data_IF_869817570320
#
_entry.id   IF_869817570320
#
_cell.length_a   1.000
_cell.length_b   1.000
_cell.length_c   1.000
_cell.angle_alpha   90.00
_cell.angle_beta   90.00
_cell.angle_gamma   90.00
#
_symmetry.space_group_name_H-M   'P 1'
#
loop_
_entity.id
_entity.type
_entity.pdbx_description
1 polymer ?
#
# COMPACT_ATOMS: atom_id res chain seq x y z
N UNK A 1 12.11 27.25 0.97
CA UNK A 1 12.05 25.58 0.28
C UNK A 1 10.57 25.29 -1.12
N UNK A 2 9.60 25.46 0.39
CA UNK A 2 8.13 25.14 -0.08
C UNK A 2 7.91 26.28 -1.35
N UNK A 3 8.37 27.70 -1.10
CA UNK A 3 8.02 28.71 -2.09
C UNK A 3 8.79 28.24 -3.43
N UNK A 4 9.79 27.68 -3.25
CA UNK A 4 11.02 27.08 -4.44
C UNK A 4 9.98 25.78 -4.96
N UNK A 5 9.49 25.22 -4.55
CA UNK A 5 8.98 24.01 -4.84
C UNK A 5 7.69 24.67 -5.67
N UNK A 6 6.60 25.53 -5.01
CA UNK A 6 5.64 26.29 -5.13
C UNK A 6 5.80 26.56 -6.35
N UNK A 7 6.87 27.32 -7.07
CA UNK A 7 7.11 28.34 -7.88
C UNK A 7 7.06 26.87 -9.43
N UNK A 8 6.97 25.39 -9.00
CA UNK A 8 7.26 24.82 -9.92
C UNK A 8 6.16 23.31 -9.81
N UNK A 9 6.04 23.80 -8.98
CA UNK A 9 4.95 22.70 -8.51
C UNK A 9 3.99 22.95 -7.70
N UNK A 10 2.81 22.81 -8.06
CA UNK A 10 1.79 23.04 -6.66
C UNK A 10 1.35 22.15 -5.53
N UNK A 11 2.29 22.66 -4.27
CA UNK A 11 2.12 22.35 -3.17
C UNK A 11 1.88 23.28 -1.75
N UNK A 12 1.54 22.53 -0.99
CA UNK A 12 0.53 23.19 0.39
C UNK A 12 1.59 22.78 1.29
N UNK A 13 2.13 21.19 1.52
CA UNK A 13 2.66 20.62 2.46
C UNK A 13 4.14 19.59 1.96
N UNK A 14 4.88 19.24 2.90
CA UNK A 14 5.65 18.52 2.59
C UNK A 14 5.43 17.52 4.20
N UNK A 15 5.36 15.90 3.65
CA UNK A 15 5.65 14.62 4.36
C UNK A 15 6.63 15.06 5.20
N UNK A 16 6.47 14.77 6.58
CA UNK A 16 7.42 14.59 7.79
C UNK A 16 8.60 13.69 7.30
N UNK A 17 8.45 13.11 7.11
CA UNK A 17 10.05 11.72 7.00
C UNK A 17 10.90 12.36 5.44
N UNK A 18 9.90 12.94 4.51
CA UNK A 18 10.90 13.91 3.57
C UNK A 18 11.40 14.73 3.91
N UNK A 19 10.98 15.24 5.17
CA UNK A 19 11.31 16.84 5.26
C UNK A 19 12.34 16.65 6.25
N UNK A 20 12.79 15.48 6.90
CA UNK A 20 13.72 14.74 7.66
C UNK A 20 14.98 14.39 6.92
N UNK A 21 14.54 14.33 5.74
CA UNK A 21 16.33 13.65 5.07
C UNK A 21 16.41 14.89 3.79
N UNK A 22 15.59 16.09 3.67
CA UNK A 22 15.27 16.61 2.76
C UNK A 22 16.70 17.87 2.02
N UNK A 23 17.15 18.33 3.33
CA UNK A 23 18.12 19.12 3.09
C UNK A 23 19.70 18.50 2.76
N UNK A 24 19.64 17.38 3.44
CA UNK A 24 20.90 16.10 2.99
C UNK A 24 20.63 15.64 1.37
N UNK A 25 19.58 15.13 1.45
CA UNK A 25 19.18 14.57 0.23
C UNK A 25 19.35 15.58 -1.15
N UNK A 26 19.08 17.10 -1.01
CA UNK A 26 19.16 17.90 -2.29
C UNK A 26 20.57 18.29 -2.25
N UNK A 27 21.45 18.57 -1.44
CA UNK A 27 22.98 18.85 -1.13
C UNK A 27 23.77 17.64 -2.00
N UNK A 28 23.24 16.68 -1.63
CA UNK A 28 23.99 15.12 -2.27
C UNK A 28 23.60 15.37 -4.05
N UNK A 29 22.26 15.67 -4.37
CA UNK A 29 21.85 16.28 -5.21
C UNK A 29 22.51 17.57 -6.11
N UNK A 30 23.21 18.14 -5.89
CA UNK A 30 23.49 19.81 -6.30
C UNK A 30 22.14 20.69 -6.54
N UNK A 31 20.96 19.84 -5.67
CA UNK A 31 20.41 20.91 -5.96
C UNK A 31 19.16 20.43 -6.84
N UNK A 32 19.68 19.18 -7.88
CA UNK A 32 18.47 18.96 -9.18
C UNK A 32 18.28 17.50 -8.62
N UNK A 33 16.35 17.87 -8.25
CA UNK A 33 15.46 16.78 -7.93
C UNK A 33 14.48 16.71 -8.21
N UNK A 34 13.70 15.43 -8.44
CA UNK A 34 12.15 15.25 -8.88
C UNK A 34 11.36 15.21 -7.51
N UNK A 35 10.72 15.97 -7.61
CA UNK A 35 9.33 15.99 -6.45
C UNK A 35 8.22 15.23 -6.96
N UNK A 36 7.68 14.19 -6.07
CA UNK A 36 6.39 13.37 -6.55
C UNK A 36 5.42 14.28 -5.33
N UNK A 37 3.91 14.34 -5.78
CA UNK A 37 2.98 15.33 -4.87
C UNK A 37 1.85 14.54 -5.37
N UNK A 38 0.99 14.35 -4.19
CA UNK A 38 0.19 14.17 -3.95
C UNK A 38 -0.92 14.76 -3.32
N UNK A 39 -2.14 15.18 -3.85
CA UNK A 39 -3.10 15.96 -3.07
C UNK A 39 -2.55 17.04 -2.32
N UNK A 40 -1.50 17.82 -2.82
CA UNK A 40 -0.70 18.96 -2.69
C UNK A 40 0.41 18.98 -1.66
N UNK A 41 0.70 17.38 -1.17
CA UNK A 41 1.77 16.66 -0.52
C UNK A 41 2.70 16.66 -1.59
N UNK A 42 4.12 17.05 -0.75
CA UNK A 42 5.00 16.50 -1.00
C UNK A 42 5.51 15.31 -0.41
N UNK A 43 5.38 14.52 -1.14
CA UNK A 43 5.43 12.82 -0.35
C UNK A 43 6.59 11.81 -1.06
N UNK A 44 7.90 12.58 -1.87
CA UNK A 44 8.95 11.97 -1.64
C UNK A 44 9.70 12.96 -2.61
N UNK A 45 11.04 12.73 -2.26
CA UNK A 45 12.01 13.22 -3.39
C UNK A 45 12.94 12.37 -4.00
N UNK A 46 13.28 12.69 -5.19
CA UNK A 46 14.45 11.61 -6.18
C UNK A 46 15.54 11.99 -6.87
N UNK A 47 16.36 11.83 -7.22
CA UNK A 47 17.21 12.64 -7.78
C UNK A 47 16.58 12.58 -9.86
N UNK A 48 17.14 13.83 -10.25
CA UNK A 48 16.74 13.93 -11.81
C UNK A 48 17.45 13.38 -12.33
N UNK A 49 17.22 12.24 -13.04
CA UNK A 49 16.05 11.85 -13.70
C UNK A 49 15.59 10.83 -13.05
N UNK A 50 14.55 10.30 -12.50
CA UNK A 50 14.00 9.10 -11.54
C UNK A 50 12.68 8.84 -11.96
N UNK A 51 12.31 7.17 -12.13
CA UNK A 51 10.85 6.93 -12.06
C UNK A 51 10.19 6.85 -11.13
N UNK A 52 9.09 7.23 -11.49
CA UNK A 52 7.91 7.27 -10.78
C UNK A 52 7.56 5.85 -10.50
N UNK A 53 6.63 5.04 -9.48
CA UNK A 53 6.41 3.65 -9.63
C UNK A 53 5.23 3.67 -9.09
N UNK A 54 4.17 2.98 -9.63
CA UNK A 54 2.95 2.48 -9.09
C UNK A 54 3.09 1.25 -8.49
N UNK A 55 1.76 0.40 -7.58
CA UNK A 55 1.76 -0.83 -7.06
C UNK A 55 0.72 -0.88 -7.05
N UNK A 56 -0.38 -1.82 -7.94
CA UNK A 56 -1.60 -2.36 -8.00
C UNK A 56 -1.24 -3.82 -7.36
N UNK A 57 -2.23 -4.34 -6.11
CA UNK A 57 -2.74 -5.48 -5.70
C UNK A 57 -3.99 -5.29 -5.53
N UNK A 58 -3.84 -6.83 -5.30
CA UNK A 58 -5.13 -7.79 -5.56
C UNK A 58 -5.08 -8.83 -4.41
N UNK A 59 -5.65 -8.51 -3.52
CA UNK A 59 -5.38 -9.41 -2.06
C UNK A 59 -6.25 -10.19 -1.86
N UNK A 60 -6.11 -11.28 -2.40
CA UNK A 60 -7.06 -12.31 -2.59
C UNK A 60 -6.93 -13.25 -1.41
N UNK A 61 -7.68 -13.92 -0.99
CA UNK A 61 -7.86 -15.13 -0.18
C UNK A 61 -6.68 -16.25 -0.27
N UNK A 62 -6.51 -17.06 -1.71
CA UNK A 62 -5.62 -17.71 -1.71
C UNK A 62 -4.17 -16.95 -1.85
N UNK A 63 -4.37 -16.44 -3.11
CA UNK A 63 -3.41 -15.93 -4.09
C UNK A 63 -3.53 -13.94 -3.82
N UNK A 64 -2.33 -13.82 -4.08
CA UNK A 64 -1.70 -12.33 -3.75
C UNK A 64 -1.56 -12.08 -4.98
N UNK A 65 -1.71 -11.21 -6.16
CA UNK A 65 -0.95 -10.00 -7.39
C UNK A 65 -0.64 -9.45 -7.20
N UNK A 66 0.53 -8.67 -7.71
CA UNK A 66 0.74 -7.54 -7.75
C UNK A 66 1.28 -7.05 -8.88
N UNK A 67 1.14 -6.11 -9.63
CA UNK A 67 1.90 -5.55 -10.69
C UNK A 67 2.22 -4.12 -10.17
N UNK A 68 3.83 -3.84 -10.62
CA UNK A 68 4.44 -2.59 -10.92
C UNK A 68 4.45 -1.70 -12.31
N UNK A 69 3.75 -0.61 -11.98
CA UNK A 69 3.24 0.45 -12.86
C UNK A 69 3.93 1.61 -12.97
N UNK A 70 4.55 2.12 -14.35
CA UNK A 70 4.94 2.87 -14.72
C UNK A 70 4.19 4.33 -14.70
N UNK A 71 3.90 5.24 -13.79
CA UNK A 71 3.22 6.10 -13.51
C UNK A 71 3.32 7.66 -14.55
N UNK A 72 4.13 7.61 -15.65
CA UNK A 72 4.37 8.23 -16.29
C UNK A 72 3.91 8.20 -17.67
N UNK A 73 3.06 6.50 -18.09
CA UNK A 73 3.01 6.24 -18.89
C UNK A 73 1.59 5.32 -18.89
N UNK A 74 1.61 4.74 -17.66
CA UNK A 74 0.57 3.76 -17.07
C UNK A 74 0.64 2.73 -17.73
N UNK A 75 1.93 1.96 -18.31
CA UNK A 75 2.62 0.92 -18.45
C UNK A 75 2.88 0.08 -17.58
N UNK A 76 2.38 -1.50 -17.51
CA UNK A 76 2.69 -2.46 -16.45
C UNK A 76 4.08 -3.13 -16.67
N UNK A 77 5.01 -2.57 -15.85
CA UNK A 77 6.32 -3.38 -16.05
C UNK A 77 6.78 -4.21 -15.65
N UNK A 78 6.00 -4.79 -14.52
CA UNK A 78 6.38 -6.46 -13.58
C UNK A 78 4.93 -6.82 -13.51
N UNK A 79 4.62 -8.08 -13.16
CA UNK A 79 3.64 -9.08 -12.71
C UNK A 79 4.21 -10.00 -11.92
N UNK A 80 3.68 -10.40 -10.88
CA UNK A 80 3.43 -11.63 -9.95
C UNK A 80 2.71 -11.97 -9.27
N UNK A 81 2.11 -13.44 -9.24
CA UNK A 81 1.45 -13.76 -8.31
C UNK A 81 1.96 -14.30 -7.35
N UNK A 82 1.25 -14.42 -5.88
CA UNK A 82 2.42 -15.45 -4.67
C UNK A 82 1.03 -15.83 -4.21
N UNK A 83 1.30 -17.25 -3.26
CA UNK A 83 0.20 -17.72 -1.72
C UNK A 83 0.24 -16.63 -1.28
N UNK A 84 -0.93 -16.36 -0.64
CA UNK A 84 -1.22 -16.08 0.68
C UNK A 84 -1.16 -16.59 1.88
N UNK A 85 0.07 -16.03 2.77
CA UNK A 85 0.49 -16.82 3.79
C UNK A 85 -0.47 -17.34 4.61
N UNK A 86 -0.89 -16.01 4.60
CA UNK A 86 -2.15 -16.13 5.54
C UNK A 86 -3.71 -17.97 5.47
N UNK A 87 -2.83 -18.22 4.47
CA UNK A 87 -3.57 -19.98 4.01
C UNK A 87 -3.30 -20.42 5.52
N UNK A 88 -2.36 -20.30 6.15
CA UNK A 88 -1.88 -21.37 7.37
C UNK A 88 -2.33 -21.11 8.33
N UNK A 89 -3.88 -20.22 8.40
CA UNK A 89 -4.27 -19.89 9.50
C UNK A 89 -5.75 -20.49 9.03
N UNK A 90 -6.25 -20.91 7.97
CA UNK A 90 -7.91 -20.93 7.33
C UNK A 90 -7.72 -20.81 5.91
N UNK A 91 -7.95 -21.81 5.16
CA UNK A 91 -8.20 -21.72 3.81
C UNK A 91 -9.22 -20.82 3.28
N UNK A 92 -10.28 -20.67 4.54
CA UNK A 92 -11.02 -19.56 3.38
C UNK A 92 -11.24 -18.72 4.77
N UNK A 93 -12.34 -17.86 4.53
CA UNK A 93 -12.56 -16.45 5.40
C UNK A 93 -13.08 -16.63 6.66
N UNK A 94 -14.09 -17.59 6.43
CA UNK A 94 -14.50 -18.04 7.96
C UNK A 94 -13.84 -18.19 8.86
N UNK A 95 -13.12 -19.53 8.57
CA UNK A 95 -11.75 -20.16 9.53
C UNK A 95 -10.91 -18.69 9.93
N UNK A 96 -10.16 -18.09 9.18
CA UNK A 96 -9.48 -16.95 9.28
C UNK A 96 -9.97 -15.82 10.17
N UNK A 97 -11.55 -15.67 9.88
CA UNK A 97 -12.20 -14.86 10.96
C UNK A 97 -12.27 -15.59 12.68
N UNK A 98 -12.17 -17.01 12.60
CA UNK A 98 -12.57 -17.72 13.45
C UNK A 98 -11.01 -17.84 14.23
N UNK A 99 -10.15 -17.81 13.69
CA UNK A 99 -8.81 -18.18 14.25
C UNK A 99 -8.49 -17.08 15.11
N UNK A 100 -8.88 -15.74 14.31
CA UNK A 100 -8.59 -13.84 14.92
C UNK A 100 -9.61 -13.65 16.37
N UNK A 101 -10.53 -14.56 16.14
CA UNK A 101 -11.76 -14.61 17.57
C UNK A 101 -10.85 -15.21 18.78
N UNK A 102 -10.42 -16.42 17.89
CA UNK A 102 -10.18 -17.11 19.45
C UNK A 102 -8.80 -17.00 19.45
N UNK A 103 -8.11 -16.14 19.67
CA UNK A 103 -6.71 -16.06 19.80
C UNK A 103 -6.50 -13.97 19.83
N UNK A 104 -6.09 -13.06 20.76
CA UNK A 104 -5.77 -11.70 21.22
C UNK A 104 -5.03 -11.74 19.84
N UNK A 105 -3.90 -12.22 19.69
CA UNK A 105 -2.88 -12.10 18.89
C UNK A 105 -2.94 -12.73 17.30
N UNK A 106 -4.38 -13.17 17.36
CA UNK A 106 -4.56 -13.79 15.82
C UNK A 106 -4.49 -12.72 15.01
N UNK A 107 -5.07 -11.45 15.16
CA UNK A 107 -5.21 -10.31 13.92
C UNK A 107 -3.84 -9.99 13.86
N UNK A 108 -3.24 -9.58 14.52
CA UNK A 108 -1.55 -8.92 14.74
C UNK A 108 -1.13 -10.17 13.90
N UNK A 109 -1.22 -11.40 14.00
CA UNK A 109 -0.59 -12.29 13.34
C UNK A 109 -0.39 -12.14 11.94
N UNK A 110 -2.01 -12.18 11.65
CA UNK A 110 -2.37 -12.50 10.13
C UNK A 110 -2.54 -11.01 9.45
N UNK A 111 -2.21 -9.93 10.22
CA UNK A 111 -1.55 -8.67 9.60
C UNK A 111 -0.47 -8.77 8.92
N UNK A 112 0.71 -9.16 10.17
CA UNK A 112 2.10 -9.45 9.76
C UNK A 112 2.20 -10.20 8.49
N UNK A 113 2.03 -11.19 8.32
CA UNK A 113 1.60 -12.43 6.98
C UNK A 113 1.55 -11.53 5.82
N UNK A 114 0.56 -10.64 5.83
CA UNK A 114 -0.21 -9.64 4.52
C UNK A 114 0.97 -8.99 4.36
N UNK A 115 1.13 -7.81 5.15
CA UNK A 115 2.20 -6.87 4.88
C UNK A 115 3.53 -7.60 4.81
N UNK A 116 4.21 -8.59 5.30
CA UNK A 116 5.22 -8.85 4.90
C UNK A 116 5.41 -9.80 3.29
N UNK A 117 3.89 -10.63 2.85
CA UNK A 117 4.05 -10.98 1.76
C UNK A 117 3.50 -9.52 0.45
N UNK A 118 3.46 -8.43 1.29
CA UNK A 118 3.21 -7.52 -0.21
C UNK A 118 4.64 -6.56 0.06
N UNK A 119 5.26 -6.78 0.77
CA UNK A 119 6.68 -6.04 1.26
C UNK A 119 7.59 -6.77 0.17
N UNK A 120 7.40 -8.16 0.50
CA UNK A 120 8.08 -8.78 -0.03
C UNK A 120 8.25 -9.14 -2.01
N UNK A 121 6.74 -9.19 -2.60
CA UNK A 121 6.36 -8.70 -3.31
C UNK A 121 6.31 -7.44 -4.07
N UNK A 122 6.59 -6.55 -3.33
CA UNK A 122 7.58 -5.49 -4.08
C UNK A 122 8.52 -5.60 -4.72
N UNK A 123 9.23 -5.93 -3.78
CA UNK A 123 10.96 -6.01 -4.07
C UNK A 123 11.01 -7.07 -4.89
N UNK A 124 10.56 -7.88 -4.49
CA UNK A 124 10.20 -8.83 -6.20
C UNK A 124 10.01 -8.28 -7.20
N UNK A 125 9.19 -7.48 -7.58
CA UNK A 125 8.76 -6.89 -8.78
C UNK A 125 9.57 -5.66 -9.14
N UNK A 126 10.34 -5.09 -7.71
CA UNK A 126 11.39 -3.76 -8.33
C UNK A 126 13.10 -4.59 -8.89
N UNK A 127 12.54 -6.09 -8.37
CA UNK A 127 14.18 -6.44 -8.85
C UNK A 127 14.24 -7.07 -10.25
N UNK A 128 13.27 -7.24 -11.02
CA UNK A 128 12.64 -7.67 -12.02
C UNK A 128 13.41 -6.63 -13.14
N UNK A 129 12.82 -5.19 -12.64
CA UNK A 129 12.73 -4.29 -13.49
C UNK A 129 14.18 -2.93 -13.02
N UNK A 130 15.10 -3.60 -11.97
CA UNK A 130 16.27 -3.26 -11.47
C UNK A 130 15.38 -1.82 -10.88
N UNK A 131 14.24 -1.56 -10.23
CA UNK A 131 14.11 -0.71 -9.98
C UNK A 131 14.61 -0.62 -7.73
N UNK A 132 14.18 0.65 -7.61
CA UNK A 132 14.16 0.74 -5.92
C UNK A 132 12.53 1.03 -5.36
N UNK A 133 12.57 0.25 -4.26
CA UNK A 133 11.35 0.15 -3.52
C UNK A 133 11.23 1.91 -3.08
N UNK A 134 11.41 2.74 -3.01
CA UNK A 134 11.60 4.39 -2.95
C UNK A 134 11.09 4.74 -4.30
N UNK A 135 11.30 4.25 -5.28
CA UNK A 135 10.46 4.75 -6.10
C UNK A 135 9.09 4.20 -6.59
N UNK A 136 8.33 3.65 -5.90
CA UNK A 136 6.93 3.46 -5.55
C UNK A 136 6.61 4.28 -4.44
N UNK A 137 5.60 5.20 -5.31
CA UNK A 137 5.24 6.41 -4.60
C UNK A 137 3.57 6.10 -4.17
N UNK A 138 3.06 5.65 -4.67
CA UNK A 138 1.60 5.19 -4.58
C UNK A 138 1.00 3.98 -4.73
N UNK A 139 0.49 3.02 -4.11
CA UNK A 139 -0.23 1.74 -4.14
C UNK A 139 -1.67 1.83 -3.82
N UNK A 140 -2.14 0.58 -4.77
CA UNK A 140 -3.67 0.36 -4.61
C UNK A 140 -3.75 -0.67 -3.94
N UNK A 141 -4.75 -0.76 -3.83
CA UNK A 141 -5.02 -2.52 -2.80
C UNK A 141 -6.77 -2.52 -3.08
N UNK A 142 -6.79 -3.79 -3.54
CA UNK A 142 -8.10 -4.50 -3.50
C UNK A 142 -8.11 -5.78 -2.96
N UNK A 143 -9.62 -6.22 -2.53
CA UNK A 143 -9.84 -7.50 -2.05
C UNK A 143 -11.04 -7.40 -1.35
N UNK A 144 -11.07 -8.84 -0.69
CA UNK A 144 -12.44 -8.94 -0.26
C UNK A 144 -11.95 -7.77 1.09
N UNK A 145 -13.69 -7.86 1.56
CA UNK A 145 -14.14 -7.50 2.98
C UNK A 145 -13.26 -7.60 4.12
N UNK A 146 -12.89 -8.95 4.21
CA UNK A 146 -12.23 -9.63 4.89
C UNK A 146 -10.75 -9.65 5.20
N UNK A 147 -10.02 -9.56 3.60
CA UNK A 147 -9.01 -9.52 3.47
C UNK A 147 -7.82 -7.53 4.00
N UNK A 148 -9.11 -6.95 3.46
CA UNK A 148 -8.84 -5.45 3.77
C UNK A 148 -9.05 -5.55 5.24
N UNK A 149 -9.67 -5.72 6.07
CA UNK A 149 -9.92 -5.55 7.61
C UNK A 149 -9.19 -6.56 8.43
N UNK A 150 -8.32 -7.38 7.59
CA UNK A 150 -7.28 -8.13 8.24
C UNK A 150 -5.89 -7.34 8.07
N UNK A 151 -5.46 -6.66 7.02
CA UNK A 151 -4.45 -6.06 6.40
C UNK A 151 -4.28 -4.49 7.54
N UNK A 152 -5.36 -4.12 7.79
CA UNK A 152 -6.17 -2.54 7.93
C UNK A 152 -5.74 -2.78 9.58
N UNK A 153 -6.45 -4.40 10.53
CA UNK A 153 -6.42 -4.82 11.78
C UNK A 153 -7.64 -3.99 12.41
N UNK A 154 -8.67 -3.86 11.60
CA UNK A 154 -9.81 -3.62 11.75
C UNK A 154 -10.65 -4.87 12.50
N UNK A 155 -11.74 -4.85 13.15
CA UNK A 155 -13.02 -5.28 13.28
C UNK A 155 -13.22 -6.43 12.51
N UNK A 156 -13.47 -7.76 12.66
CA UNK A 156 -13.57 -8.64 11.63
C UNK A 156 -15.07 -10.15 11.95
N UNK A 157 -14.96 -9.83 13.59
CA UNK A 157 -15.77 -10.57 14.39
C UNK A 157 -17.30 -10.56 13.33
N UNK A 158 -17.67 -9.31 13.06
CA UNK A 158 -18.94 -8.76 12.65
C UNK A 158 -19.40 -9.31 11.19
N UNK A 159 -17.95 -10.05 10.49
CA UNK A 159 -18.01 -10.52 9.08
C UNK A 159 -18.42 -11.55 8.70
N UNK A 160 -18.61 -12.46 10.00
CA UNK A 160 -19.04 -13.73 10.59
C UNK A 160 -20.28 -14.10 11.07
N UNK A 161 -20.91 -12.68 11.08
CA UNK A 161 -22.49 -12.93 11.96
C UNK A 161 -23.22 -11.90 10.84
N UNK A 162 -24.54 -12.72 11.04
CA UNK A 162 -25.98 -11.77 9.63
C UNK A 162 -25.75 -10.45 10.94
N UNK A 163 -25.72 -8.76 10.64
CA UNK A 163 -25.83 -8.90 9.22
C UNK A 163 -24.63 -8.39 8.76
N UNK A 164 -23.53 -9.50 8.91
CA UNK A 164 -22.01 -9.38 8.21
C UNK A 164 -21.91 -7.60 8.02
N UNK A 165 -21.75 -6.72 8.63
CA UNK A 165 -21.52 -5.16 8.85
C UNK A 165 -20.07 -5.00 8.66
N UNK A 166 -19.11 -4.06 7.68
CA UNK A 166 -18.20 -3.87 8.06
C UNK A 166 -17.92 -2.73 8.72
N UNK A 167 -16.48 -2.56 8.96
CA UNK A 167 -16.78 -1.21 9.78
C UNK A 167 -16.44 0.12 9.31
N UNK A 168 -15.78 -0.47 7.32
CA UNK A 168 -15.73 0.69 6.49
C UNK A 168 -15.99 0.45 5.88
N UNK A 169 -16.72 0.72 4.80
CA UNK A 169 -17.65 0.28 3.47
C UNK A 169 -17.21 1.64 2.35
N UNK A 170 -16.28 2.89 2.73
CA UNK A 170 -15.64 4.26 2.01
C UNK A 170 -14.36 3.57 1.54
N UNK A 171 -14.25 4.53 0.67
CA UNK A 171 -12.23 4.05 0.65
C UNK A 171 -11.20 4.90 1.35
N UNK A 172 -10.09 4.45 1.65
CA UNK A 172 -9.16 5.08 2.71
C UNK A 172 -7.74 5.18 1.73
N UNK A 173 -7.36 6.51 1.73
CA UNK A 173 -6.32 6.95 2.08
C UNK A 173 -5.27 6.80 3.06
N UNK A 174 -4.73 5.72 3.61
CA UNK A 174 -3.65 6.05 4.45
C UNK A 174 -1.81 5.69 4.21
N UNK A 175 -0.98 6.24 4.87
CA UNK A 175 0.29 6.74 4.53
C UNK A 175 0.80 4.83 4.82
N UNK A 176 1.91 4.35 3.81
CA UNK A 176 2.20 3.46 3.00
C UNK A 176 3.17 2.68 4.81
N UNK A 177 4.10 3.63 5.58
CA UNK A 177 4.37 3.40 6.45
C UNK A 177 3.68 2.53 7.96
N UNK A 178 2.16 3.72 7.85
CA UNK A 178 1.39 3.43 9.11
C UNK A 178 0.97 1.64 8.98
N UNK A 179 0.35 1.17 7.77
CA UNK A 179 0.19 -0.05 7.69
C UNK A 179 1.21 -1.06 7.53
N UNK A 180 2.68 -0.51 7.63
CA UNK A 180 3.91 -1.15 7.72
C UNK A 180 4.78 -1.87 6.30
N UNK A 181 4.00 -1.12 5.01
CA UNK A 181 5.08 -1.50 4.01
C UNK A 181 5.95 -0.12 3.77
N UNK A 182 7.36 -0.84 3.46
CA UNK A 182 8.70 -0.13 2.95
C UNK A 182 8.92 0.28 1.35
N UNK A 183 8.34 1.08 0.84
CA UNK A 183 8.23 2.08 0.06
C UNK A 183 8.79 3.29 0.25
N UNK A 184 8.47 4.55 -0.82
CA UNK A 184 8.73 5.69 -0.89
C UNK A 184 8.03 6.32 0.48
N UNK A 185 9.11 7.25 1.66
CA UNK A 185 8.44 8.01 2.81
C UNK A 185 7.23 8.04 2.89
N UNK A 186 6.86 8.81 2.35
CA UNK A 186 5.52 9.83 1.96
C UNK A 186 4.57 8.93 1.45
N UNK A 187 4.76 8.03 0.78
CA UNK A 187 3.27 7.12 0.29
C UNK A 187 2.29 7.16 0.49
N UNK A 188 1.43 6.56 -0.06
CA UNK A 188 -0.17 6.38 0.95
C UNK A 188 -0.26 5.17 -0.24
N UNK A 189 -1.20 4.08 0.63
CA UNK A 189 -2.13 3.19 -0.22
C UNK A 189 -3.05 3.47 0.05
N UNK A 190 -4.00 3.47 -1.37
CA UNK A 190 -5.02 3.74 -1.40
C UNK A 190 -6.28 2.42 -1.36
N UNK A 191 -7.08 2.01 -0.60
CA UNK A 191 -7.57 1.33 -0.28
C UNK A 191 -9.36 1.43 -0.83
N UNK A 192 -9.84 0.57 -1.98
CA UNK A 192 -10.90 1.20 -2.95
C UNK A 192 -12.33 0.81 -1.63
N UNK A 193 -13.39 0.97 -2.31
CA UNK A 193 -14.07 1.11 -1.30
C UNK A 193 -15.03 -0.52 -1.14
N UNK A 194 -15.38 -0.70 0.36
CA UNK A 194 -15.93 -2.43 0.46
C UNK A 194 -18.02 -2.18 0.14
N UNK A 195 -18.07 -3.24 -0.73
CA UNK A 195 -19.38 -3.09 -0.79
C UNK A 195 -20.24 -3.92 -0.41
N UNK A 196 -19.87 -5.38 0.45
CA UNK A 196 -20.95 -5.45 0.99
C UNK A 196 -19.78 -6.68 2.31
N UNK A 197 -20.04 -7.21 3.15
CA UNK A 197 -19.19 -8.72 4.19
C UNK A 197 -18.38 -9.14 3.41
N UNK A 198 -19.20 -9.54 2.12
CA UNK A 198 -17.72 -10.98 1.54
C UNK A 198 -17.29 -10.21 0.42
N UNK A 199 -18.21 -9.33 -0.32
CA UNK A 199 -18.24 -8.36 -1.88
C UNK A 199 -17.07 -7.19 -1.31
N UNK A 200 -15.81 -7.41 -1.72
CA UNK A 200 -14.58 -6.05 -1.57
C UNK A 200 -14.66 -5.38 -2.57
N UNK A 201 -13.51 -4.48 -3.21
CA UNK A 201 -13.15 -3.70 -4.21
C UNK A 201 -12.88 -4.55 -5.32
N UNK A 202 -12.67 -6.18 -5.60
CA UNK A 202 -12.62 -7.00 -6.15
C UNK A 202 -13.30 -7.03 -7.07
N UNK A 203 -14.90 -7.16 -6.57
CA UNK A 203 -15.77 -7.10 -7.48
C UNK A 203 -16.20 -6.19 -8.54
N UNK A 204 -15.58 -4.94 -8.52
CA UNK A 204 -16.10 -3.58 -9.32
C UNK A 204 -14.93 -3.38 -10.27
#
# INVERSE_FOLDING_TARGET
MLEVLNQQVHCLTIDVDVLRNISLRLRSWNWQAQASVRNKEVIALSPWPSRQLGLAIDLGTTKIAGYLVDLSNGQTLAAKGIMNPQISYGEDVVARISHVIASPAGGTRMRKLAIGALDKLAGELCNIVSAKLEEIVEVVIVGNTAMHHLLLSLPVKQLACSPFLPAVSEDLDIKARDIGLHIAPGAYVHLLPNIAGFVGADHV
#
